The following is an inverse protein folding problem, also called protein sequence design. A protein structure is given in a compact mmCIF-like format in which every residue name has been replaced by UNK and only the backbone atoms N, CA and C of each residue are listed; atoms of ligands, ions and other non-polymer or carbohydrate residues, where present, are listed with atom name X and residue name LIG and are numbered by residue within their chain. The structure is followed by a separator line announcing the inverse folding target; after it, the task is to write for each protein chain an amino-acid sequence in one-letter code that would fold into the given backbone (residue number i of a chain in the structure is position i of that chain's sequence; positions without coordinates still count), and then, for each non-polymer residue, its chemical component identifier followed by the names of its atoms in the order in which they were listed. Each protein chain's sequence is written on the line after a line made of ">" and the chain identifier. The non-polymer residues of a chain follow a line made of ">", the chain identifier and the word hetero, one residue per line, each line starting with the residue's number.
data_IF_010467494320
#
_entry.id   IF_010467494320
#
_cell.length_a   1.000
_cell.length_b   1.000
_cell.length_c   1.000
_cell.angle_alpha   90.00
_cell.angle_beta   90.00
_cell.angle_gamma   90.00
#
_symmetry.space_group_name_H-M   'P 1'
#
loop_
_entity.id
_entity.type
_entity.pdbx_description
1 polymer ?
#
# COMPACT_ATOMS: atom_id res chain seq x y z
N UNK A 1 -4.21 23.99 -9.84
CA UNK A 1 -4.39 22.75 -9.36
C UNK A 1 -4.85 22.48 -8.42
N UNK A 2 -6.35 22.77 -8.34
CA UNK A 2 -7.27 22.40 -7.52
C UNK A 2 -7.06 21.57 -6.15
N UNK A 3 -6.79 21.70 -4.97
CA UNK A 3 -6.37 21.13 -3.29
C UNK A 3 -8.12 20.44 -3.52
N UNK A 4 -7.98 18.74 -3.91
CA UNK A 4 -9.32 18.22 -3.76
C UNK A 4 -9.60 17.89 -1.87
N UNK A 5 -9.15 18.71 -1.09
CA UNK A 5 -9.15 18.14 0.40
C UNK A 5 -9.27 19.68 1.14
N UNK A 6 -9.65 20.88 0.50
CA UNK A 6 -9.85 22.11 1.22
C UNK A 6 -11.23 22.42 1.69
N UNK A 7 -11.92 21.40 0.99
CA UNK A 7 -13.55 21.65 1.82
C UNK A 7 -14.37 20.48 2.35
N UNK A 8 -14.34 20.41 3.69
CA UNK A 8 -14.92 19.71 4.63
C UNK A 8 -16.49 19.49 3.99
N UNK A 9 -17.32 18.29 3.63
CA UNK A 9 -18.70 18.05 3.90
C UNK A 9 -19.01 16.95 5.11
N UNK A 10 -19.90 17.95 5.92
CA UNK A 10 -20.36 17.28 7.53
C UNK A 10 -20.85 15.75 7.56
N UNK A 11 -20.74 15.22 6.09
CA UNK A 11 -21.51 14.29 5.72
C UNK A 11 -20.17 13.07 5.34
N UNK A 12 -19.06 12.80 5.98
CA UNK A 12 -17.90 11.97 5.11
C UNK A 12 -18.53 10.57 6.52
N UNK A 13 -19.29 9.77 6.05
CA UNK A 13 -19.12 8.83 6.80
C UNK A 13 -18.46 7.61 7.56
N UNK A 14 -16.84 7.66 6.71
CA UNK A 14 -16.19 6.74 6.79
C UNK A 14 -15.46 7.16 7.96
N UNK A 15 -15.40 8.75 8.64
CA UNK A 15 -14.64 9.08 9.81
C UNK A 15 -15.20 8.64 11.30
N UNK A 16 -16.15 8.11 11.25
CA UNK A 16 -17.28 7.48 12.75
C UNK A 16 -16.30 5.94 12.80
N UNK A 17 -15.35 5.49 11.90
CA UNK A 17 -14.66 4.13 12.25
C UNK A 17 -13.12 4.63 12.39
N UNK A 18 -12.95 6.23 12.57
CA UNK A 18 -11.59 5.96 12.92
C UNK A 18 -11.77 6.00 14.64
N UNK A 19 -10.04 5.47 15.03
CA UNK A 19 -10.39 5.46 15.91
C UNK A 19 -9.91 6.68 16.93
N UNK A 20 -10.21 7.18 17.93
CA UNK A 20 -10.07 8.24 18.75
C UNK A 20 -8.37 9.38 18.16
N UNK A 21 -8.29 10.13 17.93
CA UNK A 21 -6.53 10.73 17.98
C UNK A 21 -6.09 10.70 16.59
N UNK A 22 -6.82 9.39 15.90
CA UNK A 22 -6.09 8.88 14.10
C UNK A 22 -6.56 10.62 13.47
N UNK A 23 -5.68 11.34 12.93
CA UNK A 23 -5.63 12.38 12.08
C UNK A 23 -6.06 11.66 10.58
N UNK A 24 -7.53 12.44 10.02
CA UNK A 24 -8.27 12.16 9.17
C UNK A 24 -6.87 12.70 8.00
N UNK A 25 -6.56 14.08 8.27
CA UNK A 25 -5.38 14.52 6.86
C UNK A 25 -4.33 13.93 6.71
N UNK A 26 -4.40 12.41 6.36
CA UNK A 26 -2.96 11.75 5.62
C UNK A 26 -2.57 12.22 4.89
N UNK A 27 -1.55 12.45 4.41
CA UNK A 27 -0.52 12.79 3.40
C UNK A 27 -0.58 11.69 2.42
N UNK A 28 -1.53 11.41 1.09
CA UNK A 28 -1.68 10.27 0.66
C UNK A 28 -0.31 10.11 -0.31
N UNK A 29 0.66 8.63 -0.43
CA UNK A 29 1.78 8.85 -1.04
C UNK A 29 1.28 9.04 -2.70
N UNK A 30 2.01 9.58 -3.36
CA UNK A 30 1.46 9.62 -4.80
C UNK A 30 1.85 8.26 -5.27
N UNK A 31 2.58 7.21 -4.77
CA UNK A 31 2.92 5.97 -5.73
C UNK A 31 1.84 4.81 -5.16
N UNK A 32 1.54 3.91 -5.93
CA UNK A 32 0.79 3.27 -5.77
C UNK A 32 1.00 1.69 -5.12
N UNK A 33 0.84 1.04 -4.65
CA UNK A 33 1.18 0.01 -3.67
C UNK A 33 1.61 -0.89 -4.91
N UNK A 34 1.67 -1.12 -6.08
CA UNK A 34 2.40 -1.69 -6.94
C UNK A 34 3.91 -1.10 -6.89
N UNK A 35 4.07 -0.14 -7.02
CA UNK A 35 4.86 0.99 -7.23
C UNK A 35 5.65 1.11 -6.04
N UNK A 36 4.98 1.00 -4.70
CA UNK A 36 5.60 0.57 -3.16
C UNK A 36 6.46 -0.94 -3.28
N UNK A 37 5.62 -2.22 -3.42
CA UNK A 37 6.37 -2.66 -4.25
C UNK A 37 7.79 -3.18 -5.28
N UNK A 38 7.65 -2.60 -5.89
CA UNK A 38 8.72 -2.57 -7.27
C UNK A 38 9.83 -2.06 -6.25
N UNK A 39 9.49 -0.61 -5.65
CA UNK A 39 10.92 0.10 -4.92
C UNK A 39 11.57 -1.15 -3.93
N UNK A 40 10.66 -1.52 -3.03
CA UNK A 40 10.93 -2.55 -2.22
C UNK A 40 11.63 -3.92 -2.83
N UNK A 41 11.52 -4.33 -4.21
CA UNK A 41 12.37 -5.51 -4.82
C UNK A 41 13.50 -5.19 -5.50
N UNK A 42 13.54 -3.97 -5.95
CA UNK A 42 14.90 -2.88 -6.11
C UNK A 42 15.42 -3.10 -4.67
N UNK A 43 15.39 -2.59 -3.97
CA UNK A 43 16.09 -1.96 -2.59
C UNK A 43 16.56 -3.47 -1.51
N UNK A 44 15.56 -4.27 -1.61
CA UNK A 44 15.71 -4.99 -0.25
C UNK A 44 15.38 -6.84 -0.93
N UNK A 45 15.37 -6.91 -2.66
CA UNK A 45 15.22 -7.84 -2.89
C UNK A 45 15.31 -9.69 -2.61
N UNK A 46 16.49 -9.69 -1.83
CA UNK A 46 16.38 -10.72 -1.01
C UNK A 46 16.34 -11.09 0.41
N UNK A 47 15.58 -9.82 1.42
CA UNK A 47 14.93 -9.84 2.41
C UNK A 47 13.95 -10.57 2.34
N UNK A 48 13.39 -11.53 3.54
CA UNK A 48 12.43 -11.74 3.67
C UNK A 48 11.12 -10.94 3.47
N UNK A 49 10.40 -11.41 2.51
CA UNK A 49 8.93 -10.13 2.56
C UNK A 49 7.90 -11.21 3.04
N UNK A 50 7.89 -12.56 2.90
CA UNK A 50 6.80 -13.08 3.39
C UNK A 50 6.98 -14.58 3.91
N UNK A 51 6.66 -14.66 5.42
CA UNK A 51 7.04 -16.09 5.92
C UNK A 51 5.55 -17.11 5.76
N UNK A 52 5.66 -17.86 5.57
CA UNK A 52 4.56 -19.53 5.42
C UNK A 52 5.33 -20.44 5.89
N UNK A 53 4.30 -21.33 6.78
CA UNK A 53 4.57 -22.78 7.58
C UNK A 53 5.89 -23.74 6.03
N UNK A 54 7.23 -23.24 6.61
CA UNK A 54 8.26 -24.35 5.99
C UNK A 54 8.64 -23.13 4.84
N UNK A 55 7.84 -22.21 4.84
CA UNK A 55 8.90 -21.38 3.69
C UNK A 55 8.98 -20.17 3.75
N UNK A 56 9.56 -19.13 3.22
CA UNK A 56 10.38 -17.99 3.07
C UNK A 56 10.52 -17.45 1.82
N UNK A 57 9.77 -16.35 1.15
CA UNK A 57 9.95 -15.58 0.26
C UNK A 57 10.66 -14.21 0.36
N UNK A 58 11.64 -13.92 -0.45
CA UNK A 58 12.26 -12.46 -0.71
C UNK A 58 11.48 -11.63 -1.11
N UNK A 59 11.32 -10.32 -1.44
CA UNK A 59 10.61 -9.05 -1.83
C UNK A 59 10.99 -9.09 -3.62
N UNK A 60 12.01 -9.90 -4.09
CA UNK A 60 11.82 -10.12 -5.21
C UNK A 60 10.82 -10.98 -6.01
N UNK A 61 10.77 -12.10 -5.47
CA UNK A 61 10.18 -13.48 -5.12
C UNK A 61 8.39 -13.10 -5.15
N UNK A 62 8.18 -12.23 -4.02
CA UNK A 62 6.82 -11.75 -3.79
C UNK A 62 6.40 -10.50 -5.25
N UNK A 63 7.47 -10.22 -5.73
CA UNK A 63 6.94 -9.13 -7.09
C UNK A 63 6.51 -9.79 -8.14
N UNK A 64 7.83 -10.65 -8.21
CA UNK A 64 7.29 -11.41 -9.52
C UNK A 64 5.91 -12.46 -9.85
N UNK A 65 5.82 -12.87 -8.53
CA UNK A 65 4.30 -13.73 -8.26
C UNK A 65 3.05 -12.45 -8.52
N UNK A 66 3.06 -11.30 -7.87
CA UNK A 66 2.45 -10.61 -8.08
C UNK A 66 1.86 -10.47 -9.66
N UNK A 67 3.18 -9.70 -10.40
CA UNK A 67 3.34 -9.22 -11.58
C UNK A 67 2.54 -10.47 -12.74
N UNK A 68 3.20 -11.56 -11.98
CA UNK A 68 2.42 -12.64 -12.66
C UNK A 68 0.81 -13.53 -12.59
N UNK A 69 0.03 -12.94 -11.38
CA UNK A 69 -1.10 -13.10 -11.62
C UNK A 69 -2.08 -12.01 -11.84
N UNK A 70 -1.68 -10.53 -11.67
CA UNK A 70 -1.88 -9.16 -12.30
C UNK A 70 -2.87 -9.53 -13.51
N UNK A 71 -2.30 -9.72 -14.76
CA UNK A 71 -2.90 -9.69 -16.11
C UNK A 71 -3.99 -10.31 -16.22
N UNK A 72 -4.34 -11.59 -14.95
CA UNK A 72 -5.26 -12.94 -14.81
C UNK A 72 -6.45 -12.26 -13.88
N UNK A 73 -6.66 -11.16 -13.71
CA UNK A 73 -7.61 -10.72 -12.66
C UNK A 73 -8.29 -9.38 -13.16
#
# INVERSE_FOLDING_TARGET
>A
MTDLFERRPAEEPGLRFYAPGVPWPLPVPRETLPDLLDGAARRYGGRTALVAPGHRIGFRVLRRAAARLAPAL
#
